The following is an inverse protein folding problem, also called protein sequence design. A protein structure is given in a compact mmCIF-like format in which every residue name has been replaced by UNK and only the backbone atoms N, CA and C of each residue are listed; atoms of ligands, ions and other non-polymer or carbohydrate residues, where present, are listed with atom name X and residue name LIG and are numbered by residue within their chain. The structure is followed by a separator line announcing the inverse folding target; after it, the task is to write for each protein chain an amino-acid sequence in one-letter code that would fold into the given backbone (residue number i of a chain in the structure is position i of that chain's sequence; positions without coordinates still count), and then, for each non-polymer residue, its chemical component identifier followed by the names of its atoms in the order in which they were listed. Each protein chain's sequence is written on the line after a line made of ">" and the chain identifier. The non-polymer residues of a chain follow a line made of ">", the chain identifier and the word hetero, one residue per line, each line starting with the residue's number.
data_IF_528513372496
#
_entry.id   IF_528513372496
#
_cell.length_a   1.000
_cell.length_b   1.000
_cell.length_c   1.000
_cell.angle_alpha   90.00
_cell.angle_beta   90.00
_cell.angle_gamma   90.00
#
_symmetry.space_group_name_H-M   'P 1'
#
loop_
_entity.id
_entity.type
_entity.pdbx_description
1 polymer ?
#
# COMPACT_ATOMS: atom_id res chain seq x y z
N UNK A 1 11.77 -16.75 -21.83
CA UNK A 1 12.44 -15.15 -20.58
C UNK A 1 10.79 -14.53 -20.26
N UNK A 2 10.52 -14.46 -18.95
CA UNK A 2 9.61 -13.72 -18.81
C UNK A 2 9.84 -11.95 -18.50
N UNK A 3 8.63 -11.32 -19.28
CA UNK A 3 9.32 -9.72 -19.40
C UNK A 3 8.74 -9.16 -17.86
N UNK A 4 9.40 -8.13 -17.61
CA UNK A 4 8.97 -7.44 -16.24
C UNK A 4 7.83 -6.65 -16.72
N UNK A 5 6.56 -7.13 -15.73
CA UNK A 5 5.55 -6.34 -15.64
C UNK A 5 5.14 -5.68 -14.68
N UNK A 6 5.12 -4.40 -14.61
CA UNK A 6 4.36 -3.45 -13.80
C UNK A 6 3.38 -3.32 -13.40
N UNK A 7 2.01 -3.67 -12.48
CA UNK A 7 1.36 -2.96 -12.12
C UNK A 7 0.95 -1.88 -10.94
N UNK A 8 0.19 -0.77 -11.44
CA UNK A 8 0.15 0.04 -9.91
C UNK A 8 -0.83 -0.55 -9.63
N UNK A 9 -0.67 -0.61 -8.61
CA UNK A 9 -1.76 -1.68 -7.12
C UNK A 9 -2.83 -0.68 -6.56
N UNK A 10 -2.93 0.64 -7.11
CA UNK A 10 -3.61 1.51 -6.59
C UNK A 10 -4.32 2.44 -7.79
N UNK A 11 -5.38 3.32 -6.97
CA UNK A 11 -6.07 4.14 -7.83
C UNK A 11 -6.39 5.86 -6.60
N UNK A 12 -6.96 6.77 -7.20
CA UNK A 12 -6.83 7.98 -6.59
C UNK A 12 -8.26 8.34 -5.86
N UNK A 13 -9.34 7.23 -6.38
CA UNK A 13 -10.69 6.97 -5.37
C UNK A 13 -10.30 5.91 -4.65
N UNK A 14 -9.30 5.25 -4.23
CA UNK A 14 -9.41 4.24 -3.13
C UNK A 14 -10.52 4.76 -2.05
N UNK A 15 -11.38 4.05 -1.62
CA UNK A 15 -12.09 4.44 -0.77
C UNK A 15 -11.70 4.87 1.13
N UNK A 16 -12.14 5.73 1.62
CA UNK A 16 -11.60 6.19 2.70
C UNK A 16 -11.61 4.92 3.91
N UNK A 17 -12.29 4.15 3.85
CA UNK A 17 -11.97 2.81 4.50
C UNK A 17 -11.26 1.78 4.36
N UNK A 18 -10.06 2.53 3.19
CA UNK A 18 -9.18 1.81 2.73
C UNK A 18 -8.66 0.36 2.79
N UNK A 19 -8.52 -0.55 2.56
CA UNK A 19 -8.12 -2.19 2.97
C UNK A 19 -6.77 -1.96 2.17
N UNK A 20 -6.03 -1.43 1.34
CA UNK A 20 -5.51 -1.66 0.54
C UNK A 20 -4.15 -2.63 0.75
N UNK A 21 -3.24 -2.40 2.33
CA UNK A 21 -2.60 -3.59 2.59
C UNK A 21 -3.67 -4.84 2.94
N UNK A 22 -4.36 -4.88 3.43
CA UNK A 22 -5.08 -5.93 3.47
C UNK A 22 -5.53 -6.40 2.54
N UNK A 23 -5.93 -5.80 1.25
CA UNK A 23 -6.27 -6.84 -0.44
C UNK A 23 -5.14 -7.14 -1.02
N UNK A 24 -3.96 -6.17 -0.67
CA UNK A 24 -2.40 -7.25 -0.85
C UNK A 24 -2.65 -8.71 -0.97
N UNK A 25 -1.88 -9.00 0.09
CA UNK A 25 -1.94 -10.70 0.47
C UNK A 25 -3.65 -11.60 -0.56
N UNK A 26 -4.43 -10.57 -0.44
CA UNK A 26 -5.75 -11.48 -1.16
C UNK A 26 -5.70 -11.59 -2.64
N UNK A 27 -5.02 -10.72 -3.00
CA UNK A 27 -4.65 -10.78 -4.72
C UNK A 27 -3.27 -12.05 -5.56
N UNK A 28 -3.12 -12.11 -4.05
CA UNK A 28 -1.69 -13.05 -4.51
C UNK A 28 -1.38 -14.21 -5.39
N UNK A 29 -2.79 -14.69 -5.15
CA UNK A 29 -3.29 -16.24 -6.13
C UNK A 29 -3.59 -15.33 -7.80
N UNK A 30 -4.48 -14.15 -8.05
CA UNK A 30 -4.42 -13.85 -9.13
C UNK A 30 -3.03 -13.04 -9.51
N UNK A 31 -2.48 -12.55 -8.69
CA UNK A 31 -1.12 -11.64 -9.36
C UNK A 31 -0.68 -12.70 -9.93
N UNK A 32 0.09 -14.15 -9.35
CA UNK A 32 0.48 -15.40 -9.75
C UNK A 32 -0.12 -15.79 -11.04
N UNK A 33 -1.05 -15.79 -11.37
CA UNK A 33 -1.95 -16.39 -12.95
C UNK A 33 -1.70 -15.38 -13.15
N UNK A 34 -1.08 -13.90 -13.94
CA UNK A 34 -1.44 -12.97 -14.96
C UNK A 34 -0.17 -12.21 -15.30
N UNK A 35 1.03 -13.32 -14.58
CA UNK A 35 2.17 -12.72 -15.06
C UNK A 35 2.77 -11.20 -14.83
N UNK A 36 2.49 -10.72 -13.66
CA UNK A 36 2.35 -9.50 -13.23
C UNK A 36 3.78 -10.09 -12.65
N UNK A 37 5.21 -8.91 -12.23
CA UNK A 37 6.25 -9.27 -11.67
C UNK A 37 6.08 -8.21 -10.75
N UNK A 38 6.01 -6.89 -10.81
CA UNK A 38 6.48 -5.82 -9.92
C UNK A 38 4.77 -5.49 -9.26
N UNK A 39 5.03 -4.74 -8.10
CA UNK A 39 3.91 -4.12 -8.01
C UNK A 39 3.95 -2.90 -7.19
N UNK A 40 3.68 -1.51 -8.09
CA UNK A 40 4.02 -0.46 -7.66
C UNK A 40 2.86 0.38 -6.74
N UNK A 41 3.24 0.58 -5.15
CA UNK A 41 2.65 0.97 -3.85
C UNK A 41 2.45 1.98 -3.75
N UNK A 42 1.08 2.86 -3.52
CA UNK A 42 1.09 4.13 -3.00
C UNK A 42 2.10 4.50 -2.20
N UNK A 43 2.24 5.92 -1.81
CA UNK A 43 2.92 6.53 -0.79
C UNK A 43 2.74 5.70 0.43
N UNK A 44 3.42 5.09 1.51
CA UNK A 44 3.06 4.87 2.39
C UNK A 44 3.38 5.56 3.53
N UNK A 45 4.14 6.48 3.56
CA UNK A 45 4.29 7.73 4.80
C UNK A 45 3.08 8.17 5.24
N UNK A 46 3.31 9.15 6.21
CA UNK A 46 2.27 10.10 6.69
C UNK A 46 2.14 11.49 6.09
N UNK A 47 0.24 11.48 5.66
CA UNK A 47 0.36 12.92 4.64
C UNK A 47 0.00 13.92 5.47
N UNK A 48 -0.20 15.00 4.67
CA UNK A 48 -0.64 16.24 5.42
C UNK A 48 -2.30 16.59 5.75
N UNK A 49 -2.56 15.60 5.22
CA UNK A 49 -4.25 15.71 4.70
C UNK A 49 -5.04 14.61 5.31
N UNK A 50 -4.14 14.11 6.55
CA UNK A 50 -4.68 13.05 7.44
C UNK A 50 -4.93 11.67 6.85
N UNK A 51 -6.14 10.69 7.43
CA UNK A 51 -6.90 10.20 6.58
C UNK A 51 -7.17 10.51 5.08
N UNK A 52 -7.40 11.30 4.47
CA UNK A 52 -7.72 11.46 3.50
C UNK A 52 -6.43 11.66 2.57
N UNK A 53 -5.52 12.06 2.50
CA UNK A 53 -3.85 12.02 2.21
C UNK A 53 -3.92 10.81 1.43
N UNK A 54 -3.99 10.42 -0.13
CA UNK A 54 -3.62 9.65 -1.10
C UNK A 54 -1.80 9.99 -1.50
N UNK A 55 -1.25 10.17 -0.14
CA UNK A 55 0.29 10.12 -0.10
C UNK A 55 1.44 11.07 -0.44
N UNK A 56 0.65 11.88 -1.84
CA UNK A 56 1.53 12.84 -2.46
C UNK A 56 1.61 13.97 -1.18
N UNK A 57 0.89 14.83 -1.01
CA UNK A 57 1.53 15.63 0.52
C UNK A 57 1.82 15.33 1.43
N UNK A 58 3.27 14.81 1.55
CA UNK A 58 4.36 14.33 2.38
C UNK A 58 4.23 14.71 3.43
N UNK A 59 3.99 14.69 4.78
CA UNK A 59 4.02 14.96 6.28
C UNK A 59 5.24 14.84 6.81
N UNK A 60 5.52 13.24 7.36
CA UNK A 60 6.60 12.81 7.71
C UNK A 60 7.31 11.59 7.38
N UNK A 61 7.95 11.77 6.38
CA UNK A 61 8.60 10.29 6.16
C UNK A 61 9.06 9.51 6.48
N UNK A 62 9.13 9.30 7.80
CA UNK A 62 9.44 8.31 8.47
C UNK A 62 8.51 7.61 9.71
N UNK A 63 7.67 8.42 9.41
CA UNK A 63 5.94 7.76 9.80
C UNK A 63 5.42 6.69 8.81
N UNK A 64 5.93 5.77 8.74
CA UNK A 64 5.35 4.89 8.19
C UNK A 64 4.20 4.16 8.95
N UNK A 65 3.09 5.06 9.34
CA UNK A 65 2.30 4.86 10.48
C UNK A 65 2.23 3.86 11.56
N UNK A 66 3.53 4.38 12.49
CA UNK A 66 3.72 4.00 13.65
C UNK A 66 3.72 5.05 14.69
N UNK A 67 3.59 6.17 14.36
CA UNK A 67 2.82 7.31 15.55
C UNK A 67 1.25 7.86 15.19
N UNK A 68 1.08 7.88 16.81
CA UNK A 68 -0.31 8.83 16.41
C UNK A 68 -0.14 10.36 15.91
N UNK A 69 -0.41 10.80 14.94
CA UNK A 69 -0.03 11.79 14.55
C UNK A 69 -1.09 12.39 13.39
N UNK A 70 -1.50 13.62 13.89
CA UNK A 70 -2.84 14.30 12.84
C UNK A 70 -4.46 13.37 13.03
N UNK A 71 -4.17 13.07 14.26
CA UNK A 71 -5.53 12.03 14.44
C UNK A 71 -6.13 11.14 14.14
N UNK A 72 -4.71 10.40 13.70
CA UNK A 72 -5.34 8.70 13.20
C UNK A 72 -3.59 8.17 13.61
N UNK A 73 -3.31 6.77 13.54
CA UNK A 73 -2.49 6.10 13.25
C UNK A 73 -2.15 5.70 12.03
N UNK A 74 -3.13 5.26 11.59
CA UNK A 74 -3.07 4.66 9.94
C UNK A 74 -3.25 5.79 8.91
N UNK A 75 -2.81 5.06 7.96
CA UNK A 75 -2.99 6.13 6.79
C UNK A 75 -4.15 6.05 6.27
N UNK A 76 -4.57 6.09 4.90
CA UNK A 76 -5.51 6.06 4.12
C UNK A 76 -5.77 4.40 3.62
N UNK A 77 -4.28 3.60 3.95
CA UNK A 77 -4.11 2.23 3.12
C UNK A 77 -3.92 1.48 4.09
N UNK A 78 -4.22 1.90 5.47
CA UNK A 78 -3.74 1.15 6.61
C UNK A 78 -2.99 1.11 7.72
N UNK A 79 -2.57 0.08 8.85
CA UNK A 79 -1.43 0.46 9.72
C UNK A 79 -0.12 -0.50 9.32
N UNK A 80 1.33 -0.07 9.79
CA UNK A 80 2.66 -0.32 9.74
C UNK A 80 2.48 -2.06 9.39
N UNK A 81 1.80 -2.52 10.59
CA UNK A 81 1.37 -4.19 10.16
C UNK A 81 0.86 -5.05 9.39
N UNK A 82 0.13 -4.09 8.30
CA UNK A 82 -0.90 -4.68 7.65
C UNK A 82 0.23 -4.23 6.24
N UNK A 83 1.01 -3.20 6.37
CA UNK A 83 1.94 -2.83 5.25
C UNK A 83 3.48 -4.01 5.09
N UNK A 84 3.88 -4.09 6.16
CA UNK A 84 4.44 -5.44 6.32
C UNK A 84 3.73 -6.91 5.56
N UNK A 85 2.95 -6.98 6.63
CA UNK A 85 2.40 -8.39 5.77
C UNK A 85 1.87 -8.35 4.03
N UNK A 86 1.45 -7.08 3.75
CA UNK A 86 1.41 -6.80 2.18
C UNK A 86 3.05 -7.09 1.26
N UNK A 87 3.96 -6.59 1.77
CA UNK A 87 4.69 -6.29 1.24
C UNK A 87 5.58 -7.62 0.87
N UNK A 88 5.48 -8.36 2.48
CA UNK A 88 5.90 -10.28 2.29
C UNK A 88 5.04 -10.93 1.67
N UNK A 89 3.93 -10.54 1.81
CA UNK A 89 2.80 -11.31 0.39
C UNK A 89 3.50 -11.38 -0.94
N UNK A 90 3.30 -10.12 -1.07
CA UNK A 90 4.02 -9.98 -2.72
C UNK A 90 5.02 -10.23 -2.42
N UNK A 91 6.34 -10.09 -2.05
CA UNK A 91 7.72 -10.65 -2.12
C UNK A 91 7.53 -12.17 -2.23
N UNK A 92 6.85 -12.98 -1.73
CA UNK A 92 7.03 -14.41 -1.90
C UNK A 92 6.22 -15.12 -2.72
N UNK A 93 5.36 -13.84 -3.95
CA UNK A 93 5.39 -14.62 -5.35
C UNK A 93 6.31 -14.74 -6.11
N UNK A 94 7.62 -14.10 -5.78
CA UNK A 94 8.68 -14.24 -6.86
C UNK A 94 8.91 -12.87 -7.42
#
# INVERSE_FOLDING_TARGET
>A
MHNPSLLQFFHWNYPDSSKLWSEAPEHTAWLAETDITDAWLPPAHKGGSEGYSVGYDTYDLFDLVEFDQKGSRATKYGDKTQLQTAVDALRALG
#
